data_IF_212803078032
#
_entry.id   IF_212803078032
#
_cell.length_a   1.000
_cell.length_b   1.000
_cell.length_c   1.000
_cell.angle_alpha   90.00
_cell.angle_beta   90.00
_cell.angle_gamma   90.00
#
_symmetry.space_group_name_H-M   'P 1'
#
loop_
_entity.id
_entity.type
_entity.pdbx_description
1 polymer ?
#
# COMPACT_ATOMS: atom_id res chain seq x y z
N UNK A 1 16.54 -11.67 27.56
CA UNK A 1 17.05 -13.28 26.64
C UNK A 1 18.28 -13.37 27.29
N UNK A 2 19.02 -12.54 28.47
CA UNK A 2 19.47 -13.78 29.44
C UNK A 2 19.12 -14.58 30.35
N UNK A 3 17.84 -14.45 30.48
CA UNK A 3 16.92 -15.20 31.45
C UNK A 3 16.82 -16.36 30.73
N UNK A 4 16.35 -16.15 29.40
CA UNK A 4 16.56 -17.40 28.36
C UNK A 4 17.76 -18.60 28.40
N UNK A 5 18.17 -17.97 28.30
CA UNK A 5 20.21 -18.81 28.00
C UNK A 5 20.33 -18.94 29.34
N UNK A 6 20.00 -18.53 30.59
CA UNK A 6 20.36 -18.86 31.97
C UNK A 6 19.10 -20.21 32.23
N UNK A 7 17.96 -20.18 32.13
CA UNK A 7 17.04 -21.08 32.20
C UNK A 7 17.80 -22.56 31.09
N UNK A 8 17.84 -22.00 29.69
CA UNK A 8 18.72 -23.26 28.71
C UNK A 8 19.64 -23.76 29.32
N UNK A 9 20.76 -23.73 30.34
CA UNK A 9 21.81 -23.43 30.65
C UNK A 9 22.97 -23.33 29.16
N UNK A 10 22.59 -22.11 28.67
CA UNK A 10 23.33 -22.18 27.26
C UNK A 10 23.98 -20.59 27.38
N UNK A 11 24.88 -20.52 26.61
CA UNK A 11 25.52 -19.48 26.11
C UNK A 11 25.27 -18.86 25.23
N UNK A 12 25.76 -17.53 24.66
CA UNK A 12 25.20 -16.49 23.91
C UNK A 12 25.51 -17.04 22.08
N UNK A 13 27.29 -17.75 22.21
CA UNK A 13 27.82 -18.22 21.24
C UNK A 13 26.77 -19.64 20.89
N UNK A 14 26.95 -20.43 22.09
CA UNK A 14 26.11 -21.90 21.82
C UNK A 14 24.66 -21.62 21.52
N UNK A 15 24.07 -20.42 21.89
CA UNK A 15 22.21 -20.67 21.34
C UNK A 15 22.69 -20.07 19.62
N UNK A 16 23.61 -19.00 19.69
CA UNK A 16 23.48 -18.50 17.93
C UNK A 16 24.16 -19.58 17.24
N UNK A 17 25.42 -20.30 17.81
CA UNK A 17 25.88 -21.71 16.38
C UNK A 17 24.45 -22.93 16.45
N UNK A 18 24.41 -23.40 17.46
CA UNK A 18 23.34 -24.45 17.33
C UNK A 18 21.80 -24.20 16.88
N UNK A 19 21.64 -23.19 17.45
CA UNK A 19 20.20 -23.50 17.58
C UNK A 19 19.57 -21.53 16.40
N UNK A 20 20.18 -20.33 16.70
CA UNK A 20 19.95 -18.96 15.86
C UNK A 20 20.30 -19.22 14.65
N UNK A 21 21.96 -19.49 14.20
CA UNK A 21 21.78 -19.89 12.83
C UNK A 21 21.15 -20.81 11.79
N UNK A 22 20.99 -22.19 12.06
CA UNK A 22 20.04 -22.61 11.45
C UNK A 22 18.75 -22.21 11.31
N UNK A 23 18.25 -21.88 12.13
CA UNK A 23 16.71 -20.94 12.01
C UNK A 23 16.80 -19.79 10.68
N UNK A 24 18.01 -19.08 11.10
CA UNK A 24 18.39 -18.16 10.24
C UNK A 24 18.37 -18.47 8.74
N UNK A 25 19.63 -19.32 8.67
CA UNK A 25 19.78 -19.88 7.59
C UNK A 25 18.19 -20.57 6.89
N UNK A 26 17.63 -21.22 6.94
CA UNK A 26 16.03 -22.01 6.64
C UNK A 26 15.11 -20.55 6.39
N UNK A 27 15.25 -19.47 7.47
CA UNK A 27 14.72 -18.23 6.77
C UNK A 27 14.81 -17.62 5.50
N UNK A 28 16.24 -17.15 5.51
CA UNK A 28 16.39 -17.29 4.19
C UNK A 28 16.67 -17.77 3.37
N UNK A 29 16.84 -19.03 3.20
CA UNK A 29 16.80 -20.14 2.24
C UNK A 29 15.22 -19.91 1.39
N UNK A 30 14.47 -19.91 2.30
CA UNK A 30 13.27 -19.97 1.99
C UNK A 30 12.66 -18.71 1.34
N UNK A 31 12.31 -17.74 1.83
CA UNK A 31 12.64 -15.99 1.21
C UNK A 31 12.92 -15.86 0.09
N UNK A 32 14.42 -16.38 -0.15
CA UNK A 32 15.19 -16.36 -1.33
C UNK A 32 14.45 -17.11 -2.75
N UNK A 33 13.80 -18.43 -2.19
CA UNK A 33 12.90 -19.58 -3.11
C UNK A 33 11.71 -18.79 -3.65
N UNK A 34 10.93 -17.91 -2.43
CA UNK A 34 9.75 -17.57 -2.67
C UNK A 34 10.06 -16.56 -3.17
N UNK A 35 11.23 -15.21 -3.36
CA UNK A 35 11.89 -14.31 -4.18
C UNK A 35 11.60 -14.62 -5.90
N UNK A 36 12.29 -15.33 -5.93
CA UNK A 36 12.93 -16.37 -7.10
C UNK A 36 11.48 -17.04 -8.38
N UNK A 37 10.44 -17.83 -7.06
CA UNK A 37 9.43 -17.71 -7.62
C UNK A 37 8.15 -17.10 -7.89
N UNK A 38 8.13 -16.24 -7.12
CA UNK A 38 7.13 -14.77 -7.52
C UNK A 38 7.35 -13.97 -8.81
N UNK A 39 8.92 -14.01 -8.92
CA UNK A 39 9.51 -13.91 -10.34
C UNK A 39 9.24 -14.33 -11.50
N UNK A 40 9.56 -15.99 -11.74
CA UNK A 40 9.45 -17.03 -12.34
C UNK A 40 8.32 -16.84 -12.95
N UNK A 41 7.52 -17.08 -11.53
CA UNK A 41 5.77 -16.99 -12.23
C UNK A 41 4.94 -15.61 -12.78
N UNK A 42 5.85 -14.54 -13.14
CA UNK A 42 5.50 -13.28 -13.18
C UNK A 42 3.61 -12.72 -12.33
N UNK A 43 4.02 -13.04 -10.83
CA UNK A 43 3.05 -13.06 -10.14
C UNK A 43 2.69 -11.56 -9.66
N UNK A 44 1.57 -11.03 -10.05
CA UNK A 44 0.84 -10.08 -10.91
C UNK A 44 -0.19 -9.38 -10.00
N UNK A 45 0.17 -8.35 -9.37
CA UNK A 45 -1.02 -7.36 -7.87
C UNK A 45 -1.94 -6.68 -9.01
N UNK A 46 -3.20 -7.00 -8.71
CA UNK A 46 -4.21 -6.22 -9.40
C UNK A 46 -4.63 -4.97 -8.45
N UNK A 47 -5.53 -4.07 -9.63
CA UNK A 47 -5.90 -3.01 -8.58
C UNK A 47 -6.22 -3.12 -7.52
N UNK A 48 -6.25 -2.51 -6.20
CA UNK A 48 -6.73 -2.41 -4.58
C UNK A 48 -6.02 -3.63 -4.12
N UNK A 49 -5.02 -4.62 -4.56
CA UNK A 49 -4.69 -5.73 -3.90
C UNK A 49 -4.06 -5.17 -2.37
N UNK A 50 -3.11 -4.13 -3.11
CA UNK A 50 -2.09 -3.52 -2.21
C UNK A 50 -2.57 -3.00 -1.02
N UNK A 51 -3.85 -2.20 -1.32
CA UNK A 51 -4.35 -0.77 -0.65
C UNK A 51 -5.24 -2.27 0.39
N UNK A 52 -5.50 -2.94 -0.27
CA UNK A 52 -6.92 -4.29 0.90
C UNK A 52 -5.42 -4.79 1.79
N UNK A 53 -4.79 -4.73 1.26
CA UNK A 53 -3.60 -5.75 2.01
C UNK A 53 -3.08 -5.26 3.45
N UNK A 54 -2.82 -3.61 3.00
CA UNK A 54 -2.18 -2.27 4.06
C UNK A 54 -3.85 -2.27 4.50
N UNK A 55 -4.71 -1.72 4.44
CA UNK A 55 -6.05 -1.99 4.95
C UNK A 55 -6.18 -3.17 6.61
N UNK A 56 -5.91 -4.64 6.31
CA UNK A 56 -5.78 -5.58 6.78
C UNK A 56 -4.79 -5.71 7.80
N UNK A 57 -3.40 -5.36 7.37
CA UNK A 57 -2.66 -5.05 8.31
C UNK A 57 -2.43 -4.23 9.37
N UNK A 58 -3.57 -2.97 9.28
CA UNK A 58 -3.63 -1.91 9.92
C UNK A 58 -4.75 -2.23 11.04
N UNK A 59 -5.71 -2.39 10.25
CA UNK A 59 -6.78 -3.05 11.28
C UNK A 59 -6.10 -4.38 12.20
N UNK A 60 -5.02 -5.19 12.21
CA UNK A 60 -4.47 -6.46 12.62
C UNK A 60 -4.09 -5.50 13.90
N UNK A 61 -2.85 -4.43 13.55
CA UNK A 61 -2.19 -3.60 14.33
C UNK A 61 -3.11 -2.53 15.31
N UNK A 62 -4.40 -2.49 14.61
CA UNK A 62 -5.28 -1.29 15.72
C UNK A 62 -6.21 -2.40 16.42
N UNK A 63 -6.36 -3.62 16.06
CA UNK A 63 -6.19 -4.68 17.07
C UNK A 63 -6.05 -5.07 18.31
N UNK A 64 -4.66 -4.99 18.46
CA UNK A 64 -3.51 -5.15 19.16
C UNK A 64 -3.11 -3.60 19.72
N UNK A 65 -3.93 -2.76 19.92
CA UNK A 65 -4.30 -1.42 20.46
C UNK A 65 -3.03 -0.31 19.92
N UNK A 66 -2.94 -0.54 18.44
CA UNK A 66 -1.60 0.29 17.82
C UNK A 66 -2.38 1.04 17.26
N UNK A 67 -2.10 2.81 16.96
CA UNK A 67 -2.97 3.85 16.57
C UNK A 67 -2.13 4.62 15.69
N UNK A 68 -2.02 4.47 14.63
CA UNK A 68 -1.60 5.82 14.03
C UNK A 68 -1.48 6.93 14.19
N UNK A 69 -2.93 7.56 14.60
CA UNK A 69 -2.98 9.10 14.70
C UNK A 69 -2.10 9.41 16.50
N UNK A 70 -2.04 8.76 17.47
CA UNK A 70 -1.38 8.64 19.22
C UNK A 70 0.21 8.47 18.79
N UNK A 71 0.72 8.24 17.82
CA UNK A 71 2.02 8.06 17.41
C UNK A 71 3.01 9.54 18.00
N UNK A 72 3.81 9.22 19.29
CA UNK A 72 5.03 10.00 19.37
C UNK A 72 5.75 10.12 18.28
N UNK A 73 6.10 11.58 18.03
CA UNK A 73 7.14 11.87 17.05
C UNK A 73 6.59 13.13 15.65
N UNK A 74 5.14 13.08 15.94
CA UNK A 74 4.07 13.78 14.90
C UNK A 74 4.45 13.21 13.44
N UNK A 75 4.10 14.38 12.08
CA UNK A 75 3.61 13.18 11.12
C UNK A 75 4.98 12.75 10.35
N UNK A 76 6.20 13.19 10.77
CA UNK A 76 7.00 12.64 10.11
C UNK A 76 7.56 10.95 10.54
N UNK A 77 7.17 10.46 11.89
CA UNK A 77 7.20 9.50 12.94
C UNK A 77 5.82 8.47 12.27
N UNK A 78 4.70 9.12 11.85
CA UNK A 78 3.21 8.73 11.30
C UNK A 78 3.57 8.29 9.95
N UNK A 79 4.07 9.07 8.67
CA UNK A 79 5.03 8.61 7.40
C UNK A 79 5.64 7.46 7.74
N UNK A 80 6.70 7.59 8.47
CA UNK A 80 7.66 6.41 8.47
C UNK A 80 6.99 5.03 8.73
N UNK A 81 6.50 5.24 9.82
CA UNK A 81 5.63 3.97 10.44
C UNK A 81 4.62 3.51 8.99
N UNK A 82 3.60 4.62 8.83
CA UNK A 82 2.98 3.84 7.31
C UNK A 82 3.53 3.98 5.89
N UNK A 83 4.78 4.34 6.00
CA UNK A 83 5.66 3.61 5.04
C UNK A 83 6.57 1.86 4.94
N UNK A 84 6.78 2.09 6.02
CA UNK A 84 7.07 0.27 6.63
C UNK A 84 6.07 -0.38 6.77
N UNK A 85 4.78 -0.38 6.97
CA UNK A 85 3.57 -1.21 7.23
C UNK A 85 3.28 -1.28 5.60
N UNK A 86 3.03 -0.37 4.79
CA UNK A 86 3.06 -0.23 3.36
C UNK A 86 3.74 -1.10 2.59
N UNK A 87 5.13 -1.64 3.13
CA UNK A 87 6.39 -2.33 2.84
C UNK A 87 5.97 -3.59 3.27
N UNK A 88 5.66 -4.13 4.17
CA UNK A 88 5.80 -5.11 5.06
C UNK A 88 4.51 -6.14 4.12
N UNK A 89 3.49 -5.31 3.77
CA UNK A 89 1.74 -5.28 3.27
C UNK A 89 2.04 -5.68 2.03
N UNK A 90 2.96 -4.92 1.08
CA UNK A 90 3.45 -5.64 -0.07
C UNK A 90 3.73 -6.44 -0.13
N UNK A 91 5.08 -7.25 1.19
CA UNK A 91 5.63 -8.61 0.75
C UNK A 91 4.65 -9.73 1.43
N UNK A 92 3.68 -9.32 2.39
CA UNK A 92 2.73 -10.34 2.75
C UNK A 92 1.79 -10.77 1.44
N UNK A 93 1.37 -9.53 0.64
CA UNK A 93 0.52 -9.42 0.10
C UNK A 93 1.36 -11.10 -1.63
N UNK A 94 2.76 -10.38 -1.67
CA UNK A 94 3.77 -11.64 -2.84
C UNK A 94 3.82 -12.77 -2.09
N UNK A 95 3.93 -12.28 -1.22
CA UNK A 95 4.27 -14.20 -0.19
C UNK A 95 2.92 -14.67 -0.98
N UNK A 96 2.02 -14.38 -0.20
CA UNK A 96 0.47 -15.05 -0.20
C UNK A 96 0.02 -15.23 -1.97
N UNK A 97 0.21 -14.86 -2.60
CA UNK A 97 0.01 -14.79 -3.94
C UNK A 97 1.11 -15.52 -4.61
N UNK A 98 2.12 -15.57 -4.11
CA UNK A 98 3.05 -16.92 -4.39
C UNK A 98 2.93 -18.33 -4.00
N UNK A 99 2.22 -18.45 -2.76
CA UNK A 99 1.60 -19.27 -2.18
C UNK A 99 0.45 -19.98 -2.66
N UNK A 100 -0.48 -19.35 -2.96
CA UNK A 100 -1.44 -19.35 -3.98
C UNK A 100 -1.02 -20.00 -5.52
N UNK A 101 0.11 -19.18 -6.10
CA UNK A 101 0.37 -20.40 -7.33
C UNK A 101 1.42 -21.65 -7.07
N UNK A 102 1.90 -21.84 -6.01
CA UNK A 102 2.37 -22.78 -5.75
C UNK A 102 1.12 -24.10 -5.62
N UNK A 103 0.38 -23.67 -5.05
CA UNK A 103 -1.22 -24.82 -4.67
C UNK A 103 -1.57 -25.04 -5.69
N UNK A 104 -2.06 -24.08 -6.75
CA UNK A 104 -2.50 -24.48 -8.03
C UNK A 104 -1.81 -25.22 -8.59
N UNK A 105 -0.07 -24.96 -8.88
CA UNK A 105 0.80 -25.59 -9.42
C UNK A 105 0.83 -27.64 -9.01
N UNK A 106 0.80 -27.34 -7.69
CA UNK A 106 0.52 -28.55 -6.60
C UNK A 106 -0.83 -29.33 -6.93
N UNK A 107 -1.25 -28.79 -7.06
CA UNK A 107 -3.64 -29.38 -7.47
C UNK A 107 -3.62 -29.71 -9.09
N UNK A 108 -2.23 -29.00 -9.53
CA UNK A 108 -2.69 -29.19 -10.97
C UNK A 108 -3.96 -28.39 -12.02
N UNK A 109 -4.47 -27.59 -10.87
CA UNK A 109 -5.65 -26.09 -11.22
C UNK A 109 -5.14 -25.29 -12.09
N UNK A 110 -3.90 -25.42 -12.61
CA UNK A 110 -2.87 -24.16 -12.81
C UNK A 110 -3.39 -22.83 -14.54
N UNK A 111 -4.30 -24.56 -15.36
CA UNK A 111 -4.70 -23.78 -16.18
C UNK A 111 -6.14 -23.09 -15.94
N UNK A 112 -6.82 -23.30 -15.09
CA UNK A 112 -7.60 -22.86 -14.43
C UNK A 112 -7.81 -21.63 -14.17
N UNK A 113 -6.75 -21.44 -12.84
CA UNK A 113 -6.04 -20.32 -12.12
C UNK A 113 -5.72 -19.15 -13.09
N UNK A 114 -4.99 -19.87 -14.20
CA UNK A 114 -4.45 -18.66 -15.36
C UNK A 114 -5.93 -17.97 -15.69
N UNK A 115 -6.90 -18.97 -16.43
CA UNK A 115 -8.08 -18.32 -17.28
C UNK A 115 -8.81 -17.63 -16.17
N UNK A 116 -8.82 -17.47 -14.79
CA UNK A 116 -9.60 -16.43 -13.73
C UNK A 116 -8.97 -15.63 -13.94
N UNK A 117 -7.51 -15.26 -13.44
CA UNK A 117 -6.86 -14.13 -13.77
C UNK A 117 -6.61 -13.59 -15.07
N UNK A 118 -6.86 -13.80 -16.26
CA UNK A 118 -7.04 -12.99 -17.65
C UNK A 118 -8.40 -12.64 -17.22
N UNK A 119 -9.37 -13.51 -17.17
CA UNK A 119 -10.65 -12.48 -17.36
C UNK A 119 -10.57 -11.80 -16.20
N UNK A 120 -9.98 -11.52 -14.74
CA UNK A 120 -10.20 -10.40 -14.17
C UNK A 120 -9.47 -9.18 -14.93
N UNK A 121 -8.18 -9.43 -15.12
CA UNK A 121 -7.28 -8.49 -15.43
C UNK A 121 -8.26 -7.54 -16.99
N UNK A 122 -8.91 -8.32 -17.95
CA UNK A 122 -9.60 -8.29 -18.66
C UNK A 122 -11.06 -7.27 -18.63
N UNK A 123 -11.58 -7.42 -17.34
CA UNK A 123 -12.19 -6.66 -16.60
C UNK A 123 -12.06 -5.13 -16.23
N UNK A 124 -10.82 -5.44 -15.47
CA UNK A 124 -10.14 -4.25 -14.87
C UNK A 124 -9.79 -3.26 -16.09
N UNK A 125 -9.21 -3.49 -17.37
CA UNK A 125 -8.63 -2.82 -18.31
C UNK A 125 -10.22 -1.89 -18.99
N UNK A 126 -11.61 -2.50 -19.01
CA UNK A 126 -12.96 -2.20 -19.79
C UNK A 126 -13.16 -1.21 -18.59
N UNK A 127 -13.39 -1.43 -17.38
CA UNK A 127 -13.85 -0.64 -16.15
C UNK A 127 -12.90 1.08 -16.28
N UNK A 128 -11.91 0.91 -16.97
CA UNK A 128 -11.37 2.53 -16.82
C UNK A 128 -11.57 3.51 -17.70
N UNK A 129 -11.89 3.05 -19.03
CA UNK A 129 -12.61 4.13 -20.07
C UNK A 129 -13.78 4.44 -19.86
N UNK A 130 -14.73 4.41 -19.10
CA UNK A 130 -15.77 5.27 -18.48
C UNK A 130 -15.65 6.49 -17.63
N UNK A 131 -14.49 6.74 -17.08
CA UNK A 131 -13.97 7.79 -15.83
C UNK A 131 -13.49 8.94 -16.97
N UNK A 132 -12.81 8.69 -17.59
CA UNK A 132 -11.80 10.02 -18.09
C UNK A 132 -12.80 10.54 -19.10
N UNK A 133 -14.10 10.45 -19.38
CA UNK A 133 -14.49 11.97 -20.20
C UNK A 133 -15.62 12.54 -19.31
N UNK A 134 -15.71 12.61 -18.10
CA UNK A 134 -16.34 13.86 -17.55
C UNK A 134 -15.69 14.64 -16.54
N UNK A 135 -14.69 14.76 -16.72
CA UNK A 135 -13.62 15.89 -16.14
C UNK A 135 -12.89 16.68 -17.49
N UNK A 136 -13.10 16.67 -18.51
CA UNK A 136 -12.93 17.59 -19.44
C UNK A 136 -13.44 18.52 -19.79
N UNK A 137 -14.91 18.45 -19.49
CA UNK A 137 -16.40 19.82 -19.93
C UNK A 137 -15.95 20.49 -18.92
N UNK A 138 -15.55 20.53 -17.38
CA UNK A 138 -15.68 21.55 -16.76
C UNK A 138 -14.66 22.90 -16.46
N UNK A 139 -13.48 22.82 -17.90
CA UNK A 139 -12.38 23.83 -17.57
C UNK A 139 -13.17 24.40 -19.01
N UNK A 140 -13.94 24.38 -19.23
CA UNK A 140 -14.05 25.50 -21.16
C UNK A 140 -15.18 26.22 -20.87
N UNK A 141 -15.25 27.38 -19.72
CA UNK A 141 -15.94 28.16 -19.49
C UNK A 141 -15.44 29.59 -18.89
N UNK A 142 -13.98 29.26 -18.63
CA UNK A 142 -13.07 30.61 -18.16
C UNK A 142 -12.26 30.87 -18.70
N UNK A 143 -11.77 31.56 -19.47
CA UNK A 143 -11.37 32.84 -19.88
C UNK A 143 -11.39 33.03 -21.74
N UNK A 144 -11.56 33.77 -22.03
CA UNK A 144 -11.38 35.20 -23.12
C UNK A 144 -12.24 36.58 -22.33
N UNK A 145 -11.53 37.78 -22.81
CA UNK A 145 -11.70 39.15 -22.41
C UNK A 145 -12.22 39.92 -23.57
N UNK A 146 -12.74 40.74 -23.11
CA UNK A 146 -12.90 41.73 -24.16
C UNK A 146 -13.07 43.40 -23.20
N UNK A 147 -12.52 44.20 -23.07
CA UNK A 147 -13.18 45.73 -22.61
C UNK A 147 -14.05 46.82 -23.58
N UNK A 148 -14.91 47.39 -22.90
CA UNK A 148 -15.02 48.83 -23.80
C UNK A 148 -15.21 49.81 -22.65
N UNK A 149 -14.47 50.53 -22.34
CA UNK A 149 -14.01 51.72 -21.40
C UNK A 149 -15.14 53.01 -22.52
N UNK A 150 -16.47 53.38 -21.80
CA UNK A 150 -16.10 55.20 -21.76
C UNK A 150 -17.51 55.83 -20.40
N UNK A 151 -16.70 56.55 -19.46
CA UNK A 151 -16.92 57.39 -19.44
C UNK A 151 -18.91 57.79 -19.24
N UNK A 152 -19.27 58.36 -18.25
CA UNK A 152 -18.66 59.71 -17.13
C UNK A 152 -19.63 60.28 -16.13
N UNK A 153 -19.81 60.55 -15.14
CA UNK A 153 -20.08 61.53 -13.95
C UNK A 153 -21.21 61.48 -13.07
N UNK A 154 -21.82 61.65 -11.99
CA UNK A 154 -21.25 63.11 -10.83
C UNK A 154 -21.62 62.50 -9.82
N UNK A 155 -21.11 62.73 -8.37
CA UNK A 155 -21.78 63.12 -7.19
C UNK A 155 -21.65 62.09 -6.43
N UNK A 156 -20.94 62.32 -5.44
CA UNK A 156 -20.46 62.92 -4.20
C UNK A 156 -21.86 62.58 -3.33
N UNK A 157 -21.56 61.74 -2.39
CA UNK A 157 -21.98 62.34 -0.87
C UNK A 157 -20.94 61.55 0.19
N UNK A 158 -20.43 62.17 1.28
CA UNK A 158 -20.06 61.83 2.55
C UNK A 158 -21.10 61.23 3.78
N UNK A 159 -20.55 60.72 4.88
CA UNK A 159 -20.86 60.58 5.84
C UNK A 159 -20.32 59.32 6.69
N UNK A 160 -19.47 58.99 7.36
CA UNK A 160 -19.22 59.19 8.57
C UNK A 160 -19.86 58.48 9.52
N UNK A 161 -19.57 57.54 10.61
CA UNK A 161 -19.70 57.93 11.94
C UNK A 161 -20.81 56.10 12.52
N UNK A 162 -20.62 55.75 13.15
CA UNK A 162 -21.02 54.91 14.36
C UNK A 162 -22.25 54.09 14.35
N UNK A 163 -22.13 52.76 14.32
CA UNK A 163 -22.06 52.34 16.31
C UNK A 163 -21.25 51.05 16.26
#
# INVERSE_FOLDING_TARGET
>A
FEAYLKMQESTLEEFTEKEARPVAIKRLERGLIFDELARLENIEIQEGDLESEFNQTLMSLASQGYDLNNIKGGKRAQTQIANNIAQQSATQLITRLTLERIKDIATGDFAKAEKAAAEKAEKEATGTEAKSAEEEKEIEVADAPEEEVATEKTEENTAESDE
#
